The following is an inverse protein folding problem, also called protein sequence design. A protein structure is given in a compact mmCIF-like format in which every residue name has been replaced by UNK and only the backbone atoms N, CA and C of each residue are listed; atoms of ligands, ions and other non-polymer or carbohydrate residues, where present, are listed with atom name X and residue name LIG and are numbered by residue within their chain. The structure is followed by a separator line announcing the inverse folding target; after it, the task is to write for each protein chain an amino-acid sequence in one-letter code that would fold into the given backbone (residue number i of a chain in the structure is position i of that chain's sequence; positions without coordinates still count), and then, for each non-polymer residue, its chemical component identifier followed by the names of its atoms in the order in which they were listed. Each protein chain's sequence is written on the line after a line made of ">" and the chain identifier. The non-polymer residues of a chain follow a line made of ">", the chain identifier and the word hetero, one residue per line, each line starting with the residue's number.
data_IF_627646937601
#
_entry.id   IF_627646937601
#
_cell.length_a   1.000
_cell.length_b   1.000
_cell.length_c   1.000
_cell.angle_alpha   90.00
_cell.angle_beta   90.00
_cell.angle_gamma   90.00
#
_symmetry.space_group_name_H-M   'P 1'
#
loop_
_entity.id
_entity.type
_entity.pdbx_description
1 polymer ?
#
# COMPACT_ATOMS: atom_id res chain seq x y z
N UNK A 1 3.42 19.07 6.09
CA UNK A 1 2.94 17.57 5.05
C UNK A 1 2.11 17.22 6.80
N UNK A 2 1.51 16.73 6.24
CA UNK A 2 0.70 15.73 7.19
C UNK A 2 1.08 14.20 7.57
N UNK A 3 0.73 13.77 8.40
CA UNK A 3 1.35 12.24 9.36
C UNK A 3 1.27 11.50 8.04
N UNK A 4 0.12 11.33 7.41
CA UNK A 4 -0.41 10.18 6.55
C UNK A 4 0.43 10.46 5.31
N UNK A 5 0.66 11.51 4.67
CA UNK A 5 1.09 12.45 3.55
C UNK A 5 2.80 11.72 3.76
N UNK A 6 3.73 12.13 5.00
CA UNK A 6 4.63 11.20 5.11
C UNK A 6 5.04 10.27 5.43
N UNK A 7 4.01 9.50 6.15
CA UNK A 7 4.30 7.84 5.69
C UNK A 7 3.91 7.51 3.83
N UNK A 8 3.06 8.43 3.57
CA UNK A 8 3.48 7.65 1.76
C UNK A 8 4.04 8.51 1.10
N UNK A 9 4.74 9.71 1.18
CA UNK A 9 6.00 9.94 0.53
C UNK A 9 7.38 8.53 0.71
N UNK A 10 7.81 7.97 2.24
CA UNK A 10 8.45 6.89 2.58
C UNK A 10 8.28 6.08 2.17
N UNK A 11 6.77 5.40 1.70
CA UNK A 11 6.61 4.40 1.19
C UNK A 11 6.59 4.25 -0.11
N UNK A 12 6.34 5.46 -0.49
CA UNK A 12 6.78 5.20 -2.39
C UNK A 12 8.70 5.43 -2.69
N UNK A 13 9.26 5.80 -2.12
CA UNK A 13 10.75 6.29 -1.69
C UNK A 13 11.21 4.59 -1.69
N UNK A 14 10.53 4.02 -0.60
CA UNK A 14 11.00 2.60 -0.20
C UNK A 14 10.99 1.59 -1.09
N UNK A 15 9.51 1.86 -1.69
CA UNK A 15 9.33 0.87 -3.21
C UNK A 15 10.18 1.20 -4.75
N UNK A 16 10.23 2.64 -4.43
CA UNK A 16 11.30 2.89 -5.83
C UNK A 16 12.55 2.38 -5.39
N UNK A 17 13.22 2.31 -4.45
CA UNK A 17 14.74 2.04 -4.08
C UNK A 17 15.02 0.03 -4.51
N UNK A 18 13.37 -0.39 -4.35
CA UNK A 18 13.53 -1.81 -4.69
C UNK A 18 13.37 -2.01 -6.28
N UNK A 19 13.24 -1.15 -7.12
CA UNK A 19 12.84 -1.08 -8.15
C UNK A 19 11.70 -1.07 -8.43
N UNK A 20 10.66 -0.77 -7.52
CA UNK A 20 9.35 -0.91 -7.67
C UNK A 20 8.82 0.39 -8.75
N UNK A 21 7.88 0.00 -9.82
CA UNK A 21 7.14 1.13 -10.45
C UNK A 21 6.01 1.52 -9.24
N UNK A 22 6.20 2.50 -9.14
CA UNK A 22 5.06 3.11 -7.79
C UNK A 22 3.64 4.03 -8.29
N UNK A 23 2.89 3.88 -8.41
CA UNK A 23 1.65 5.06 -8.83
C UNK A 23 0.85 4.90 -8.10
N UNK A 24 0.29 6.61 -7.62
CA UNK A 24 -0.77 6.54 -7.34
C UNK A 24 -2.31 6.19 -8.13
N UNK A 25 -3.07 5.59 -7.11
CA UNK A 25 -4.03 5.09 -7.87
C UNK A 25 -5.45 6.08 -7.62
N UNK A 26 -6.65 6.12 -7.76
CA UNK A 26 -8.30 5.67 -7.59
C UNK A 26 -8.78 5.11 -8.72
N UNK A 27 -10.06 4.59 -8.16
CA UNK A 27 -11.53 3.79 -9.67
C UNK A 27 -12.26 5.24 -9.07
N UNK A 28 -12.48 4.71 -10.67
CA UNK A 28 -13.24 5.92 -11.71
C UNK A 28 -14.57 5.30 -11.15
N UNK A 29 -15.48 6.26 -10.41
CA UNK A 29 -17.22 5.67 -10.33
C UNK A 29 -17.34 4.41 -9.23
N UNK A 30 -16.55 4.44 -8.44
CA UNK A 30 -16.75 3.51 -7.25
C UNK A 30 -15.88 4.28 -5.92
N UNK A 31 -16.15 3.60 -4.47
CA UNK A 31 -15.27 4.02 -3.65
C UNK A 31 -14.46 2.54 -3.69
N UNK A 32 -13.42 2.41 -2.49
CA UNK A 32 -12.61 1.65 -2.00
C UNK A 32 -11.38 1.23 -2.03
N UNK A 33 -10.49 1.82 -3.39
CA UNK A 33 -9.40 2.17 -4.25
C UNK A 33 -8.46 1.65 -3.30
N UNK A 34 -7.47 0.99 -3.08
CA UNK A 34 -6.25 1.49 -2.58
C UNK A 34 -5.30 2.55 -2.75
N UNK A 35 -4.54 3.15 -2.29
CA UNK A 35 -3.79 4.66 -2.58
C UNK A 35 -2.76 4.43 -3.74
N UNK A 36 -2.50 3.23 -3.51
CA UNK A 36 -0.61 3.29 -4.35
C UNK A 36 -0.71 1.70 -4.99
N UNK A 37 -0.33 1.33 -6.11
CA UNK A 37 -0.07 0.68 -6.64
C UNK A 37 1.22 0.46 -7.08
N UNK A 38 1.66 -0.71 -6.66
CA UNK A 38 3.22 -0.99 -6.70
C UNK A 38 3.60 -2.06 -7.85
N UNK A 39 4.78 -2.31 -8.59
CA UNK A 39 4.90 -3.55 -9.44
C UNK A 39 6.03 -3.63 -9.16
N UNK A 40 6.85 -4.41 -8.53
CA UNK A 40 8.03 -4.98 -8.10
C UNK A 40 8.92 -5.69 -9.77
N UNK A 41 9.91 -5.41 -9.32
CA UNK A 41 10.54 -6.87 -10.28
C UNK A 41 10.19 -7.97 -10.49
N UNK A 42 10.04 -8.36 -11.44
CA UNK A 42 9.43 -9.92 -11.60
C UNK A 42 8.05 -9.88 -12.27
N UNK A 43 7.35 -8.54 -12.21
CA UNK A 43 5.95 -8.74 -12.11
C UNK A 43 5.03 -8.74 -10.97
N UNK A 44 5.39 -8.92 -9.36
CA UNK A 44 5.00 -8.87 -8.45
C UNK A 44 4.20 -7.75 -8.15
N UNK A 45 3.07 -7.57 -7.98
CA UNK A 45 1.89 -6.59 -7.53
C UNK A 45 1.43 -6.36 -6.09
N UNK A 46 1.65 -5.58 -5.76
CA UNK A 46 0.96 -5.70 -4.56
C UNK A 46 0.56 -3.71 -4.51
N UNK A 47 -0.27 -3.67 -3.94
CA UNK A 47 -1.82 -2.52 -3.28
C UNK A 47 -1.60 -2.58 -2.14
N UNK A 48 -1.49 -0.61 -1.88
CA UNK A 48 -0.91 -0.34 -0.18
C UNK A 48 -1.78 0.86 -0.13
N UNK A 49 -2.68 0.43 0.89
CA UNK A 49 -3.51 1.97 1.43
C UNK A 49 -2.61 2.36 2.88
N UNK A 50 -2.55 3.90 2.72
CA UNK A 50 -1.90 4.69 3.72
C UNK A 50 -2.81 5.11 4.52
N UNK A 51 -2.53 5.14 5.65
CA UNK A 51 -3.52 5.56 7.01
C UNK A 51 -2.47 6.88 7.71
N UNK A 52 -2.71 7.70 8.38
CA UNK A 52 -2.36 8.84 9.70
C UNK A 52 -1.39 7.78 10.04
N UNK A 53 -1.96 6.81 10.91
CA UNK A 53 -1.51 6.11 12.33
C UNK A 53 -1.54 4.59 12.32
N UNK A 54 -1.20 3.73 12.79
CA UNK A 54 -1.41 2.12 12.92
C UNK A 54 -2.45 1.66 13.83
N UNK A 55 -3.20 3.16 14.16
CA UNK A 55 -4.94 2.18 14.92
C UNK A 55 -6.00 2.64 14.07
N UNK A 56 -5.79 3.48 12.64
CA UNK A 56 -6.37 3.60 11.72
C UNK A 56 -6.74 3.00 10.73
N UNK A 57 -7.51 1.72 10.53
CA UNK A 57 -8.07 1.14 9.88
C UNK A 57 -8.67 1.18 8.47
N UNK A 58 -8.97 0.50 7.36
CA UNK A 58 -9.53 1.20 6.31
C UNK A 58 -10.78 1.17 6.74
N UNK A 59 -11.34 1.95 5.95
CA UNK A 59 -13.11 2.32 6.51
C UNK A 59 -13.84 1.14 5.86
N UNK A 60 -15.08 1.26 6.27
CA UNK A 60 -15.88 -0.37 5.42
C UNK A 60 -15.99 -0.34 3.69
N UNK A 61 -15.74 1.02 3.25
CA UNK A 61 -16.20 0.23 2.16
C UNK A 61 -14.41 0.08 1.34
N UNK A 62 -13.50 0.18 1.89
CA UNK A 62 -12.03 0.16 1.57
C UNK A 62 -12.11 -1.30 1.79
N UNK A 63 -12.38 -1.90 3.58
CA UNK A 63 -11.89 -3.36 3.77
C UNK A 63 -12.50 -3.74 2.90
N UNK A 64 -14.31 -4.07 2.75
CA UNK A 64 -14.61 -4.43 2.08
C UNK A 64 -14.05 -5.07 0.00
N UNK A 65 -13.61 -3.67 -0.05
CA UNK A 65 -12.66 -3.80 -1.35
C UNK A 65 -11.77 -5.07 -1.59
N UNK A 66 -10.83 -4.10 -0.24
CA UNK A 66 -9.56 -5.19 -0.33
C UNK A 66 -9.34 -6.55 -0.01
N UNK A 67 -10.99 -6.95 0.69
CA UNK A 67 -11.20 -8.23 1.02
C UNK A 67 -11.39 -9.14 -0.31
N UNK A 68 -12.19 -8.43 -1.31
CA UNK A 68 -12.37 -8.69 -2.85
C UNK A 68 -11.08 -9.25 -3.13
N UNK A 69 -10.30 -8.24 -3.48
CA UNK A 69 -8.83 -8.48 -4.12
C UNK A 69 -8.19 -9.48 -3.39
N UNK A 70 -8.05 -9.78 -2.07
CA UNK A 70 -7.04 -10.29 -1.67
C UNK A 70 -7.92 -11.82 -1.76
N UNK A 71 -9.36 -11.89 -1.95
CA UNK A 71 -10.06 -13.17 -2.57
C UNK A 71 -9.49 -13.64 -3.53
N UNK A 72 -9.02 -12.73 -4.50
CA UNK A 72 -8.28 -13.13 -5.88
C UNK A 72 -7.24 -13.21 -6.24
N UNK A 73 -6.38 -13.04 -5.06
CA UNK A 73 -5.01 -13.71 -4.55
C UNK A 73 -4.49 -12.45 -4.85
N UNK A 74 -4.87 -11.31 -5.21
CA UNK A 74 -4.22 -10.02 -4.42
C UNK A 74 -3.13 -9.50 -3.24
N UNK A 75 -2.23 -9.20 -3.71
CA UNK A 75 -1.57 -8.52 -1.87
C UNK A 75 -1.38 -7.04 -1.85
N UNK A 76 -2.64 -6.64 -0.64
CA UNK A 76 -3.35 -5.75 -0.33
C UNK A 76 -3.21 -5.49 1.03
N UNK A 77 -2.11 -3.76 1.28
CA UNK A 77 -1.67 -4.03 2.77
C UNK A 77 -2.32 -2.60 3.01
N UNK A 78 -2.43 -2.29 4.79
CA UNK A 78 -2.99 -1.08 4.93
C UNK A 78 -1.43 -0.84 5.84
N UNK A 79 -0.85 -0.01 5.67
CA UNK A 79 0.24 0.85 6.67
C UNK A 79 -0.11 2.27 7.18
N UNK A 80 0.40 2.49 8.16
CA UNK A 80 -0.11 3.34 9.03
C UNK A 80 1.45 4.26 9.96
N UNK A 81 2.82 3.79 9.56
CA UNK A 81 4.07 4.46 10.18
C UNK A 81 5.08 3.71 9.04
N UNK A 82 5.92 4.59 9.16
CA UNK A 82 7.22 3.55 8.31
C UNK A 82 7.73 2.42 8.60
N UNK A 83 7.98 1.99 10.03
CA UNK A 83 8.16 0.85 10.67
C UNK A 83 7.45 -0.26 9.98
N UNK A 84 5.77 0.04 9.53
CA UNK A 84 5.02 -0.77 8.85
C UNK A 84 5.48 -0.86 7.28
N UNK A 85 6.32 0.30 6.39
CA UNK A 85 6.16 0.23 5.24
C UNK A 85 7.54 -0.81 5.31
N UNK A 86 8.95 -0.99 6.28
CA UNK A 86 9.81 -1.62 6.53
C UNK A 86 9.42 -3.00 6.73
N UNK A 87 8.13 -3.46 7.40
CA UNK A 87 7.35 -4.66 8.34
C UNK A 87 7.11 -5.28 6.30
N UNK A 88 6.35 -4.17 5.74
CA UNK A 88 6.20 -4.87 4.44
C UNK A 88 7.21 -5.44 3.51
N UNK A 89 8.06 -4.28 3.24
CA UNK A 89 9.32 -4.63 2.73
C UNK A 89 9.50 -6.00 2.97
N UNK A 90 9.83 -6.53 4.07
CA UNK A 90 10.43 -7.85 4.57
C UNK A 90 9.86 -8.74 4.44
N UNK A 91 8.16 -8.63 4.48
CA UNK A 91 7.17 -9.67 4.34
C UNK A 91 7.42 -9.92 2.54
N UNK A 92 7.44 -9.19 2.06
CA UNK A 92 7.55 -9.13 0.09
C UNK A 92 8.75 -9.97 0.31
N UNK A 93 10.11 -10.46 1.00
CA UNK A 93 10.94 -10.77 0.48
C UNK A 93 12.22 -9.78 0.55
N UNK A 94 12.43 -8.55 0.74
CA UNK A 94 13.37 -7.55 0.16
C UNK A 94 14.22 -7.38 1.42
N UNK A 95 15.75 -6.59 2.07
CA UNK A 95 16.07 -6.30 2.78
C UNK A 95 15.27 -4.65 2.96
N UNK A 96 15.28 -3.96 4.20
CA UNK A 96 15.00 -2.79 4.44
C UNK A 96 16.71 -2.22 4.37
#
# INVERSE_FOLDING_TARGET
>A
MTPEGRIQAYAMAEFKKLGGLVRKIRYEGRNGCPDLLVILPGGLVVFVEVKKDERTGPDPHQAREHKRMRQRGAIVRTIGSEEQVNELVAELGYSV
#
